data_IF_494099276737
#
_entry.id   IF_494099276737
#
_cell.length_a   1.000
_cell.length_b   1.000
_cell.length_c   1.000
_cell.angle_alpha   90.00
_cell.angle_beta   90.00
_cell.angle_gamma   90.00
#
_symmetry.space_group_name_H-M   'P 1'
#
loop_
_entity.id
_entity.type
_entity.pdbx_description
1 polymer ?
#
# COMPACT_ATOMS: atom_id res chain seq x y z
N UNK A 1 -24.15 15.64 -73.75
CA UNK A 1 -24.73 15.59 -72.55
C UNK A 1 -24.06 15.15 -71.94
N UNK A 2 -23.13 15.46 -70.38
CA UNK A 2 -22.35 14.77 -70.02
C UNK A 2 -23.07 13.95 -69.01
N UNK A 3 -22.94 12.60 -68.55
CA UNK A 3 -23.66 11.83 -67.60
C UNK A 3 -22.80 12.37 -66.41
N UNK A 4 -23.55 12.70 -65.25
CA UNK A 4 -23.01 13.19 -63.57
C UNK A 4 -23.03 11.90 -63.14
N UNK A 5 -21.88 11.63 -62.46
CA UNK A 5 -21.72 9.88 -61.64
C UNK A 5 -21.84 10.26 -60.10
N UNK A 6 -22.26 9.54 -59.89
CA UNK A 6 -22.95 9.67 -58.06
C UNK A 6 -21.85 9.57 -57.58
N UNK A 7 -22.36 10.65 -56.43
CA UNK A 7 -21.19 11.11 -55.37
C UNK A 7 -20.84 9.62 -54.58
N UNK A 8 -20.02 9.47 -54.13
CA UNK A 8 -19.29 8.28 -53.15
C UNK A 8 -19.89 8.34 -52.11
N UNK A 9 -19.94 7.19 -51.53
CA UNK A 9 -20.85 6.97 -50.08
C UNK A 9 -19.32 7.66 -49.04
N UNK A 10 -20.30 8.25 -48.23
CA UNK A 10 -19.57 8.95 -46.82
C UNK A 10 -18.55 7.74 -46.40
N UNK A 11 -17.42 9.14 -46.35
CA UNK A 11 -16.02 8.49 -45.50
C UNK A 11 -16.68 8.00 -44.28
N UNK A 12 -16.85 6.84 -43.95
CA UNK A 12 -17.09 6.76 -42.64
C UNK A 12 -15.78 7.02 -41.57
N UNK A 13 -16.37 8.15 -40.67
CA UNK A 13 -16.11 8.86 -39.51
C UNK A 13 -16.04 7.33 -38.68
N UNK A 14 -14.49 7.09 -38.44
CA UNK A 14 -14.28 6.23 -37.43
C UNK A 14 -14.23 6.87 -36.11
N UNK A 15 -15.49 7.06 -35.73
CA UNK A 15 -15.45 7.43 -34.11
C UNK A 15 -14.81 6.04 -33.24
N UNK A 16 -13.52 6.84 -33.46
CA UNK A 16 -12.11 5.93 -32.40
C UNK A 16 -12.92 6.83 -30.93
N UNK A 17 -13.38 5.41 -30.49
CA UNK A 17 -13.97 5.77 -29.41
C UNK A 17 -12.76 5.82 -28.23
N UNK A 18 -12.29 7.00 -27.88
CA UNK A 18 -11.13 7.05 -27.33
C UNK A 18 -12.10 6.54 -25.82
N UNK A 19 -11.61 5.27 -25.19
CA UNK A 19 -12.04 4.36 -24.36
C UNK A 19 -10.58 4.14 -23.00
N UNK A 20 -10.91 4.07 -22.04
CA UNK A 20 -10.91 4.54 -20.50
C UNK A 20 -9.43 4.29 -20.28
N UNK A 21 -8.39 4.82 -20.82
CA UNK A 21 -6.46 4.71 -20.43
C UNK A 21 -6.45 5.41 -18.95
N UNK A 22 -6.88 6.51 -19.03
CA UNK A 22 -7.37 6.88 -17.06
C UNK A 22 -7.43 5.98 -16.23
N UNK A 23 -9.07 4.74 -16.39
CA UNK A 23 -9.05 4.22 -15.31
C UNK A 23 -8.31 2.77 -15.02
N UNK A 24 -7.91 2.33 -16.57
CA UNK A 24 -7.04 1.09 -16.37
C UNK A 24 -5.84 1.68 -15.17
N UNK A 25 -4.86 2.40 -15.98
CA UNK A 25 -3.95 3.15 -15.35
C UNK A 25 -3.98 3.07 -13.65
N UNK A 26 -4.89 4.25 -13.46
CA UNK A 26 -5.61 4.16 -11.81
C UNK A 26 -5.84 2.74 -11.25
N UNK A 27 -6.50 1.66 -11.35
CA UNK A 27 -6.34 0.15 -11.19
C UNK A 27 -5.19 -0.29 -11.00
N UNK A 28 -4.34 -0.46 -12.07
CA UNK A 28 -2.93 -0.69 -11.97
C UNK A 28 -2.04 -0.40 -10.91
N UNK A 29 -1.72 0.62 -10.80
CA UNK A 29 -1.30 2.04 -10.08
C UNK A 29 -1.69 1.21 -8.65
N UNK A 30 -3.05 1.35 -8.70
CA UNK A 30 -3.79 0.75 -6.65
C UNK A 30 -3.59 -0.22 -6.69
N UNK A 31 -3.58 -1.61 -7.80
CA UNK A 31 -2.97 -2.70 -7.08
C UNK A 31 -1.69 -2.71 -6.89
N UNK A 32 -0.90 -2.36 -7.85
CA UNK A 32 0.53 -2.03 -7.52
C UNK A 32 0.84 -1.29 -6.03
N UNK A 33 0.26 -0.75 -5.82
CA UNK A 33 0.31 0.32 -4.26
C UNK A 33 0.14 -0.96 -3.17
N UNK A 34 -0.95 -1.49 -3.34
CA UNK A 34 -1.77 -1.74 -2.61
C UNK A 34 -0.76 -3.94 -1.85
N UNK A 35 -0.05 -4.40 -3.02
CA UNK A 35 1.21 -5.16 -3.25
C UNK A 35 2.41 -4.58 -2.65
N UNK A 36 2.55 -3.53 -2.39
CA UNK A 36 3.87 -2.76 -1.94
C UNK A 36 3.80 -2.98 0.02
N UNK A 37 2.37 -2.63 -0.06
CA UNK A 37 1.74 -2.13 1.27
C UNK A 37 1.46 -3.43 2.12
N UNK A 38 1.13 -4.78 1.43
CA UNK A 38 0.96 -5.76 1.95
C UNK A 38 2.41 -5.96 2.26
N UNK A 39 3.47 -5.90 1.35
CA UNK A 39 5.20 -6.64 1.12
C UNK A 39 5.46 -5.42 2.54
N UNK A 40 5.49 -4.45 2.47
CA UNK A 40 5.53 -3.47 3.61
C UNK A 40 5.30 -4.00 5.19
N UNK A 41 4.32 -4.38 5.02
CA UNK A 41 3.41 -5.02 6.25
C UNK A 41 4.62 -6.28 6.52
N UNK A 42 4.65 -7.00 5.94
CA UNK A 42 5.28 -8.55 6.39
C UNK A 42 7.26 -8.52 6.38
N UNK A 43 7.77 -7.35 6.12
CA UNK A 43 8.42 -6.85 6.00
C UNK A 43 9.45 -6.30 7.50
N UNK A 44 8.12 -5.35 8.00
CA UNK A 44 7.65 -5.06 9.27
C UNK A 44 8.13 -6.23 10.44
N UNK A 45 6.81 -6.94 10.35
CA UNK A 45 7.06 -8.06 10.93
C UNK A 45 7.93 -8.91 10.81
N UNK A 46 8.86 -9.59 10.12
CA UNK A 46 9.37 -10.06 9.86
C UNK A 46 10.80 -9.20 10.94
N UNK A 47 11.11 -7.93 10.28
CA UNK A 47 12.23 -7.06 11.00
C UNK A 47 11.64 -7.28 12.62
N UNK A 48 10.55 -6.52 13.22
CA UNK A 48 10.29 -7.02 14.59
C UNK A 48 10.93 -8.43 15.18
N UNK A 49 10.73 -9.28 14.42
CA UNK A 49 10.82 -11.03 14.75
C UNK A 49 12.43 -11.44 14.59
N UNK A 50 13.26 -10.34 13.49
CA UNK A 50 14.62 -10.51 13.86
C UNK A 50 15.16 -9.68 15.04
N UNK A 51 14.34 -8.29 15.47
CA UNK A 51 15.04 -7.34 16.18
C UNK A 51 15.34 -8.40 17.47
N UNK A 52 13.46 -8.79 17.93
CA UNK A 52 13.24 -9.36 18.87
C UNK A 52 14.40 -10.53 19.54
N UNK A 53 15.08 -11.50 18.19
CA UNK A 53 15.94 -12.65 18.30
C UNK A 53 17.20 -11.73 18.49
N UNK A 54 17.64 -10.59 17.94
CA UNK A 54 18.43 -10.02 18.29
C UNK A 54 18.83 -9.10 19.79
N UNK A 55 17.99 -8.58 20.32
CA UNK A 55 17.56 -8.45 21.89
C UNK A 55 17.93 -9.46 22.92
N UNK A 56 17.99 -10.50 22.44
CA UNK A 56 17.69 -11.51 23.92
C UNK A 56 18.35 -12.16 24.75
N UNK A 57 19.68 -11.38 24.41
CA UNK A 57 21.23 -11.87 24.59
C UNK A 57 21.12 -10.92 25.75
N UNK A 58 20.77 -10.99 26.99
CA UNK A 58 20.80 -10.58 28.27
C UNK A 58 22.43 -11.22 28.54
N UNK A 59 23.57 -11.01 28.66
CA UNK A 59 24.97 -10.95 29.30
C UNK A 59 25.15 -10.24 30.50
N UNK A 60 26.00 -9.73 31.18
CA UNK A 60 26.48 -9.32 32.18
C UNK A 60 25.55 -7.65 32.46
N UNK A 61 24.61 -7.43 31.19
CA UNK A 61 24.18 -5.83 30.94
C UNK A 61 22.58 -6.14 31.97
N UNK A 62 21.90 -5.00 32.74
CA UNK A 62 20.84 -4.83 32.93
C UNK A 62 19.62 -5.15 32.10
N UNK A 63 18.76 -6.45 31.80
CA UNK A 63 17.99 -6.37 31.05
C UNK A 63 16.61 -5.37 31.08
N UNK A 64 16.60 -5.04 30.24
CA UNK A 64 15.16 -3.97 29.78
C UNK A 64 13.66 -4.20 30.26
N UNK A 65 12.86 -3.86 29.80
CA UNK A 65 11.21 -3.86 30.38
C UNK A 65 10.92 -4.51 28.86
N UNK A 66 10.57 -5.78 29.46
CA UNK A 66 10.07 -6.60 28.34
C UNK A 66 8.43 -5.58 27.96
N UNK A 67 7.74 -4.96 28.63
CA UNK A 67 6.66 -4.37 28.64
C UNK A 67 6.76 -3.76 26.93
N UNK A 68 7.80 -3.11 26.31
CA UNK A 68 8.19 -2.15 25.37
C UNK A 68 7.95 -3.25 23.96
N UNK A 69 8.52 -4.55 24.32
CA UNK A 69 8.75 -5.63 23.06
C UNK A 69 6.97 -6.14 22.95
N UNK A 70 6.45 -6.53 24.02
CA UNK A 70 4.52 -6.33 23.52
C UNK A 70 4.10 -5.17 23.05
N UNK A 71 4.24 -3.68 23.55
CA UNK A 71 3.61 -2.77 22.69
C UNK A 71 4.40 -2.95 21.66
N UNK A 72 5.90 -2.83 21.03
CA UNK A 72 5.92 -3.23 19.38
C UNK A 72 5.57 -4.00 18.58
N UNK A 73 5.31 -5.35 19.37
CA UNK A 73 4.68 -5.96 18.62
C UNK A 73 3.33 -5.99 18.27
N UNK A 74 2.05 -5.52 19.17
CA UNK A 74 0.95 -5.09 19.23
C UNK A 74 0.74 -4.04 18.24
N UNK A 75 1.49 -2.91 18.59
CA UNK A 75 1.47 -1.75 17.13
C UNK A 75 2.18 -2.16 15.98
N UNK A 76 3.10 -3.13 15.15
CA UNK A 76 3.73 -3.88 14.35
C UNK A 76 2.30 -4.94 13.69
N UNK A 77 1.99 -5.37 14.55
CA UNK A 77 0.87 -6.56 13.78
C UNK A 77 -0.39 -5.97 14.23
N UNK A 78 -0.87 -5.55 14.99
CA UNK A 78 -2.42 -5.50 15.13
C UNK A 78 -2.34 -3.84 14.59
N UNK A 79 -1.31 -3.17 14.84
CA UNK A 79 -1.56 -1.31 14.08
C UNK A 79 -1.38 -1.73 12.60
N UNK A 80 -0.21 -2.60 12.37
CA UNK A 80 0.12 -2.65 10.57
C UNK A 80 -1.43 -3.62 10.20
N UNK A 81 -1.96 -4.50 10.42
CA UNK A 81 -3.47 -5.12 10.24
C UNK A 81 -3.76 -4.64 10.07
N UNK A 82 -4.77 -3.45 11.07
CA UNK A 82 -6.09 -2.96 10.88
C UNK A 82 -5.32 -1.81 9.95
N UNK A 83 -4.23 -1.22 9.19
CA UNK A 83 -3.92 0.29 8.71
C UNK A 83 -3.91 -0.69 7.17
N UNK A 84 -3.93 -1.81 7.07
CA UNK A 84 -3.27 -2.35 5.46
C UNK A 84 -4.95 -2.47 5.42
N UNK A 85 -6.13 -3.15 6.13
CA UNK A 85 -7.29 -3.47 5.82
C UNK A 85 -8.04 -2.28 5.88
N UNK A 86 -7.49 -1.29 6.37
CA UNK A 86 -8.64 0.44 6.11
C UNK A 86 -8.33 0.68 4.75
N UNK A 87 -6.54 0.76 4.51
CA UNK A 87 -6.18 0.80 2.86
C UNK A 87 -6.96 0.04 1.97
N UNK A 88 -7.23 -1.07 2.27
CA UNK A 88 -7.77 -1.81 1.21
C UNK A 88 -9.41 -1.45 0.90
N UNK A 89 -10.26 -0.76 1.90
CA UNK A 89 -11.36 -0.63 2.35
C UNK A 89 -11.77 0.48 1.59
N UNK A 90 -10.82 1.31 1.89
CA UNK A 90 -11.16 2.85 1.32
C UNK A 90 -10.50 2.78 -0.14
N UNK A 91 -9.53 1.83 -0.54
CA UNK A 91 -9.04 1.64 -2.21
C UNK A 91 -10.03 1.44 -2.75
N UNK A 92 -11.02 0.05 -2.28
CA UNK A 92 -11.96 -0.52 -2.52
C UNK A 92 -12.99 0.24 -3.28
N UNK A 93 -13.34 0.95 -1.99
CA UNK A 93 -14.47 2.56 -1.82
C UNK A 93 -14.47 3.41 -3.29
N UNK A 94 -13.39 3.65 -3.64
CA UNK A 94 -12.48 4.79 -4.53
C UNK A 94 -12.61 4.39 -5.57
N UNK A 95 -12.04 2.84 -5.82
CA UNK A 95 -12.76 2.45 -7.32
C UNK A 95 -13.79 2.13 -7.64
N UNK A 96 -14.35 1.62 -6.74
CA UNK A 96 -15.95 1.29 -7.35
C UNK A 96 -16.80 2.62 -6.90
N UNK A 97 -16.54 3.59 -6.44
CA UNK A 97 -16.82 5.08 -6.51
C UNK A 97 -16.22 5.51 -7.98
N UNK A 98 -15.62 4.96 -8.81
CA UNK A 98 -15.25 5.46 -9.63
C UNK A 98 -14.35 6.91 -9.38
N UNK A 99 -14.10 7.38 -7.91
CA UNK A 99 -13.18 8.68 -7.82
C UNK A 99 -11.53 8.79 -8.63
N UNK A 100 -11.28 9.57 -9.35
CA UNK A 100 -10.42 9.66 -9.95
C UNK A 100 -9.11 10.18 -8.76
N UNK A 101 -8.12 9.13 -9.00
CA UNK A 101 -6.95 9.19 -7.61
C UNK A 101 -6.95 8.10 -6.52
N UNK A 102 -7.80 7.11 -7.36
CA UNK A 102 -7.80 6.28 -6.32
C UNK A 102 -6.34 5.69 -5.69
N UNK A 103 -5.59 5.77 -6.11
CA UNK A 103 -3.81 5.64 -6.36
C UNK A 103 -3.39 6.38 -4.82
N UNK A 104 -3.91 7.44 -4.58
CA UNK A 104 -3.59 8.26 -3.73
C UNK A 104 -3.80 7.29 -2.34
N UNK A 105 -4.81 6.50 -2.04
CA UNK A 105 -5.34 6.28 -0.92
C UNK A 105 -3.78 5.56 -0.62
N UNK A 106 -3.39 4.18 -1.51
CA UNK A 106 -2.29 3.04 -1.06
C UNK A 106 -0.85 3.58 -0.78
N UNK A 107 -1.03 4.98 -1.42
CA UNK A 107 0.56 5.85 -1.35
C UNK A 107 0.29 6.12 0.23
N UNK A 108 -0.50 6.58 1.13
CA UNK A 108 -0.49 7.36 2.04
C UNK A 108 -0.49 6.14 3.05
N UNK A 109 -0.95 4.61 2.64
CA UNK A 109 -1.04 3.87 3.61
C UNK A 109 0.53 3.37 3.94
N UNK A 110 1.14 3.17 2.50
CA UNK A 110 2.34 2.81 2.53
C UNK A 110 3.31 4.06 3.26
N UNK A 111 2.48 4.75 3.21
CA UNK A 111 3.42 6.23 4.24
C UNK A 111 3.79 5.60 5.68
N UNK A 112 2.01 5.72 5.49
CA UNK A 112 1.37 5.71 7.14
C UNK A 112 2.71 4.22 8.12
N UNK A 113 2.22 2.66 7.08
CA UNK A 113 2.89 2.01 7.24
C UNK A 113 4.51 1.61 7.65
N UNK A 114 5.31 2.32 6.95
CA UNK A 114 6.61 3.03 7.43
C UNK A 114 6.74 3.94 8.55
N UNK A 115 5.92 4.60 8.79
CA UNK A 115 5.99 5.72 9.87
C UNK A 115 5.80 4.58 11.21
N UNK A 116 4.97 3.72 11.03
CA UNK A 116 4.83 2.75 12.47
C UNK A 116 5.58 2.00 12.07
N UNK A 117 6.22 1.12 11.33
CA UNK A 117 7.64 0.37 11.17
C UNK A 117 8.61 1.35 11.86
N UNK A 118 9.07 2.39 11.89
CA UNK A 118 9.76 3.14 12.58
C UNK A 118 9.60 2.98 13.87
N UNK A 119 8.67 3.44 14.21
CA UNK A 119 8.21 3.85 15.67
C UNK A 119 8.18 2.44 16.16
N UNK A 120 7.59 1.36 15.66
CA UNK A 120 7.73 0.35 16.52
C UNK A 120 9.22 -0.05 16.60
N UNK A 121 9.72 -0.16 15.51
CA UNK A 121 11.44 -0.22 15.90
C UNK A 121 11.84 0.31 16.48
N UNK A 122 11.66 1.61 16.71
CA UNK A 122 12.31 2.51 18.28
C UNK A 122 12.05 2.31 19.03
N UNK A 123 10.79 1.71 19.28
CA UNK A 123 10.36 0.99 20.57
C UNK A 123 10.79 -0.17 21.31
N UNK A 124 11.20 -1.01 20.38
CA UNK A 124 12.44 -2.62 20.61
C UNK A 124 13.57 -1.85 21.19
N UNK A 125 14.33 -1.13 20.46
CA UNK A 125 15.33 -0.38 20.44
C UNK A 125 16.12 0.18 21.99
N UNK A 126 14.47 0.86 21.96
CA UNK A 126 13.96 1.48 23.68
C UNK A 126 13.94 -0.20 24.69
N UNK A 127 13.53 -0.99 24.69
CA UNK A 127 13.43 -1.73 25.79
C UNK A 127 14.89 -2.73 25.92
N UNK A 128 15.86 -1.98 25.29
CA UNK A 128 17.12 -2.67 25.57
C UNK A 128 17.22 -4.27 25.30
N UNK A 129 18.51 -4.71 25.53
CA UNK A 129 18.73 -5.94 25.87
C UNK A 129 17.97 -6.90 26.96
N UNK A 130 17.20 -7.84 26.42
CA UNK A 130 15.99 -8.98 27.55
C UNK A 130 16.51 -9.99 27.65
#
# INVERSE_FOLDING_TARGET
>A
MPIDEPATPGAATTNTTAKPRSSAADIVAASVLLVIHGGLYAASFALLGLLVMTTDSCGSRKCGDPAWIDRAMDLGTWGGAALLVADIAVTVYFLVRRKRRAFVVPLIGCVAQVALAVAAAAMELQAGPV
#
